data_IF_474777019511
#
_entry.id   IF_474777019511
#
_cell.length_a   1.000
_cell.length_b   1.000
_cell.length_c   1.000
_cell.angle_alpha   90.00
_cell.angle_beta   90.00
_cell.angle_gamma   90.00
#
_symmetry.space_group_name_H-M   'P 1'
#
loop_
_entity.id
_entity.type
_entity.pdbx_description
1 polymer ?
#
# COMPACT_ATOMS: atom_id res chain seq x y z
N UNK A 1 -6.02 13.52 14.84
CA UNK A 1 -6.86 12.57 14.56
C UNK A 1 -6.21 10.99 14.61
N UNK A 2 -5.16 10.63 14.05
CA UNK A 2 -4.27 9.43 14.24
C UNK A 2 -3.84 9.54 15.49
N UNK A 3 -3.04 10.41 16.50
CA UNK A 3 -2.98 9.87 18.04
C UNK A 3 -3.82 9.38 19.32
N UNK A 4 -5.10 10.41 18.71
CA UNK A 4 -6.11 9.54 19.61
C UNK A 4 -6.68 8.11 18.93
N UNK A 5 -6.46 7.81 17.66
CA UNK A 5 -6.81 6.49 17.16
C UNK A 5 -5.42 5.13 17.86
N UNK A 6 -3.81 5.92 17.94
CA UNK A 6 -3.05 5.01 18.40
C UNK A 6 -3.11 5.30 20.12
N UNK A 7 -3.90 6.11 20.72
CA UNK A 7 -3.52 5.54 22.42
C UNK A 7 -5.03 5.71 23.40
N UNK A 8 -6.15 6.56 22.44
CA UNK A 8 -7.45 6.41 23.16
C UNK A 8 -7.84 4.98 22.76
N UNK A 9 -7.66 4.32 21.66
CA UNK A 9 -8.05 2.87 21.60
C UNK A 9 -7.39 1.65 21.73
N UNK A 10 -8.15 0.50 22.71
CA UNK A 10 -7.49 -0.56 23.04
C UNK A 10 -6.81 -1.76 21.99
N UNK A 11 -6.25 -1.82 21.62
CA UNK A 11 -5.64 -3.03 20.30
C UNK A 11 -5.47 -4.31 21.12
N UNK A 12 -5.19 -4.57 22.13
CA UNK A 12 -5.01 -5.68 23.29
C UNK A 12 -3.72 -6.27 22.66
N UNK A 13 -3.11 -7.76 22.38
CA UNK A 13 -1.92 -8.17 21.72
C UNK A 13 -2.40 -8.46 19.97
N UNK A 14 -1.44 -7.73 19.70
CA UNK A 14 -1.98 -8.16 17.97
C UNK A 14 -0.48 -8.19 17.53
N UNK A 15 -0.29 -9.24 16.46
CA UNK A 15 1.49 -9.25 15.95
C UNK A 15 1.30 -8.48 14.95
N UNK A 16 0.20 -7.97 14.01
CA UNK A 16 0.50 -6.70 13.26
C UNK A 16 -0.63 -5.66 13.39
N UNK A 17 0.12 -4.43 13.67
CA UNK A 17 -1.51 -3.25 13.13
C UNK A 17 -0.82 -2.45 11.73
N UNK A 18 -1.50 -2.35 10.57
CA UNK A 18 -1.51 -1.84 9.47
C UNK A 18 -2.03 -0.08 9.95
N UNK A 19 -1.79 0.39 9.51
CA UNK A 19 -2.26 2.45 9.14
C UNK A 19 -2.05 2.40 7.78
N UNK A 20 -3.36 2.70 7.18
CA UNK A 20 -3.62 3.26 6.19
C UNK A 20 -3.10 4.72 6.00
N UNK A 21 -2.49 5.60 5.78
CA UNK A 21 -1.90 6.88 5.84
C UNK A 21 -2.55 7.09 4.98
N UNK A 22 -3.18 8.89 4.54
CA UNK A 22 -3.38 9.77 3.70
C UNK A 22 -2.74 9.69 2.39
N UNK A 23 -2.64 10.02 1.06
CA UNK A 23 -2.30 9.93 0.17
C UNK A 23 -1.38 11.29 0.33
N UNK A 24 -0.08 11.39 -0.36
CA UNK A 24 0.50 12.40 -0.70
C UNK A 24 2.00 12.53 -0.02
N UNK A 25 2.37 13.82 -0.05
CA UNK A 25 3.60 14.50 0.92
C UNK A 25 3.78 15.44 1.17
N UNK A 26 2.48 15.76 1.67
CA UNK A 26 2.00 16.99 2.48
C UNK A 26 2.32 16.97 4.29
N UNK A 27 2.25 18.21 4.82
CA UNK A 27 2.77 18.11 6.03
C UNK A 27 2.09 17.14 6.98
N UNK A 28 0.43 16.68 6.50
CA UNK A 28 -0.19 15.67 7.18
C UNK A 28 0.55 14.48 7.33
N UNK A 29 1.47 14.15 6.90
CA UNK A 29 2.68 13.02 6.52
C UNK A 29 3.38 13.06 7.37
N UNK A 30 3.75 14.26 7.42
CA UNK A 30 5.19 14.58 8.96
C UNK A 30 4.43 14.44 10.09
N UNK A 31 3.40 14.71 10.37
CA UNK A 31 2.16 14.45 11.59
C UNK A 31 2.16 12.60 11.82
N UNK A 32 1.84 12.23 10.80
CA UNK A 32 1.48 10.94 11.31
C UNK A 32 2.83 10.19 11.38
N UNK A 33 4.31 10.53 10.77
CA UNK A 33 5.41 9.88 11.40
C UNK A 33 5.77 10.40 12.38
N UNK A 34 5.56 11.11 12.78
CA UNK A 34 6.10 11.86 14.11
C UNK A 34 5.47 11.52 15.37
N UNK A 35 4.04 10.81 14.66
CA UNK A 35 2.95 10.16 16.09
C UNK A 35 3.04 8.61 16.14
N UNK A 36 3.56 8.27 15.01
CA UNK A 36 3.64 7.25 14.91
C UNK A 36 5.37 6.44 15.62
N UNK A 37 6.42 7.34 15.26
CA UNK A 37 7.84 7.07 15.29
C UNK A 37 7.71 6.88 17.18
N UNK A 38 6.62 7.31 18.21
CA UNK A 38 6.83 7.31 19.54
C UNK A 38 5.77 5.85 19.54
N UNK A 39 5.08 4.98 18.32
CA UNK A 39 5.34 3.73 18.85
C UNK A 39 5.79 3.01 18.10
N UNK A 40 7.55 2.95 17.81
CA UNK A 40 8.88 2.05 17.23
C UNK A 40 8.06 1.27 15.58
N UNK A 41 7.35 2.24 14.66
CA UNK A 41 7.72 1.27 13.88
C UNK A 41 8.36 0.73 12.97
N UNK A 42 7.82 -0.74 12.56
CA UNK A 42 8.95 -1.34 11.93
C UNK A 42 9.44 -1.05 10.48
N UNK A 43 7.76 -0.51 9.98
CA UNK A 43 8.86 0.22 8.07
C UNK A 43 7.23 0.36 7.66
N UNK A 44 7.88 0.94 6.72
CA UNK A 44 6.43 1.68 5.46
C UNK A 44 6.75 0.79 4.54
N UNK A 45 5.25 0.50 3.93
CA UNK A 45 4.89 -0.46 2.74
C UNK A 45 4.48 0.77 1.67
N UNK A 46 5.02 1.04 0.36
CA UNK A 46 4.79 2.08 -0.40
C UNK A 46 4.26 1.68 -1.33
N UNK A 47 2.44 2.28 -2.07
CA UNK A 47 1.72 2.12 -3.30
C UNK A 47 1.93 2.42 -4.21
N UNK A 48 2.18 2.19 -5.34
CA UNK A 48 2.33 2.89 -6.52
C UNK A 48 1.21 2.39 -7.64
N UNK A 49 1.17 3.02 -8.81
CA UNK A 49 0.58 2.35 -10.23
C UNK A 49 1.90 2.67 -11.42
N UNK A 50 1.80 2.01 -12.65
CA UNK A 50 2.58 2.22 -13.54
C UNK A 50 3.01 3.54 -13.97
N UNK A 51 1.91 4.54 -14.12
CA UNK A 51 1.71 5.71 -14.75
C UNK A 51 2.92 7.09 -13.95
N UNK A 52 3.67 7.45 -14.91
CA UNK A 52 4.53 7.94 -14.58
C UNK A 52 4.21 9.45 -13.17
N UNK A 53 3.41 9.69 -13.32
CA UNK A 53 2.95 10.69 -12.19
C UNK A 53 2.94 9.87 -10.39
N UNK A 54 2.49 8.43 -10.61
CA UNK A 54 2.39 8.26 -9.52
C UNK A 54 3.70 7.83 -8.83
N UNK A 55 4.95 7.45 -9.67
CA UNK A 55 6.35 7.63 -9.52
C UNK A 55 6.84 8.11 -9.33
N UNK A 56 6.94 9.35 -9.90
CA UNK A 56 6.97 11.11 -9.52
C UNK A 56 6.36 11.18 -8.04
N UNK A 57 5.66 10.61 -6.91
CA UNK A 57 5.04 10.86 -6.28
C UNK A 57 6.05 9.99 -4.61
N UNK A 58 6.01 8.73 -5.78
CA UNK A 58 6.93 7.47 -4.90
C UNK A 58 8.13 8.08 -4.52
N UNK A 59 8.84 8.41 -5.84
CA UNK A 59 10.18 9.52 -5.90
C UNK A 59 10.17 10.17 -4.24
N UNK A 60 9.44 11.02 -4.20
CA UNK A 60 9.69 11.98 -3.18
C UNK A 60 9.12 11.78 -1.55
N UNK A 61 7.96 10.26 -1.76
CA UNK A 61 7.66 9.80 -0.79
C UNK A 61 9.30 8.49 0.06
N UNK A 62 9.43 7.88 -1.23
CA UNK A 62 11.14 7.28 -0.47
C UNK A 62 12.31 8.24 0.11
N UNK A 63 12.30 9.91 -0.66
CA UNK A 63 13.25 10.49 0.07
C UNK A 63 12.42 11.06 1.37
N UNK A 64 11.32 11.13 1.76
CA UNK A 64 10.72 11.64 2.86
C UNK A 64 11.20 10.51 4.14
N UNK A 65 10.58 8.87 3.24
CA UNK A 65 10.73 7.98 4.52
C UNK A 65 12.64 8.22 4.78
N UNK A 66 13.54 8.36 4.28
CA UNK A 66 14.74 8.37 4.74
C UNK A 66 14.92 9.37 5.69
N UNK A 67 14.58 10.95 4.88
CA UNK A 67 15.17 11.72 5.70
C UNK A 67 14.21 11.42 6.90
N UNK A 68 13.00 11.53 7.61
CA UNK A 68 12.55 10.97 8.60
C UNK A 68 13.35 9.89 8.89
N UNK A 69 14.33 8.74 8.89
CA UNK A 69 14.43 7.79 9.59
C UNK A 69 13.84 6.34 9.51
N UNK A 70 12.28 6.35 8.69
CA UNK A 70 11.29 5.25 8.55
C UNK A 70 11.93 4.35 7.63
N UNK A 71 12.31 2.95 8.06
CA UNK A 71 12.65 2.07 7.04
C UNK A 71 11.83 1.70 6.23
N UNK A 72 11.87 1.26 4.98
CA UNK A 72 11.14 1.12 4.11
C UNK A 72 11.18 -0.51 3.82
N UNK A 73 10.17 -1.32 4.02
CA UNK A 73 10.04 -2.87 3.35
C UNK A 73 10.15 -2.90 1.99
N UNK A 74 9.62 -2.08 1.05
CA UNK A 74 9.67 -1.87 -0.03
C UNK A 74 8.61 -1.43 -1.04
N UNK A 75 8.15 -1.31 -2.04
CA UNK A 75 7.45 -0.62 -2.90
C UNK A 75 6.52 -2.06 -3.89
N UNK A 76 5.61 -1.43 -3.49
CA UNK A 76 4.20 -2.76 -4.12
C UNK A 76 3.82 -1.69 -5.67
N UNK A 77 3.34 -2.23 -7.02
CA UNK A 77 3.35 -1.36 -8.18
C UNK A 77 1.49 -2.34 -8.47
N UNK A 78 0.93 -1.65 -7.42
CA UNK A 78 -0.59 -1.51 -8.13
C UNK A 78 -1.35 -1.60 -9.62
N UNK A 79 -2.13 -1.96 -9.92
CA UNK A 79 -2.77 -2.06 -10.92
C UNK A 79 -2.06 -1.87 -12.68
N UNK A 80 -0.65 -3.28 -12.30
CA UNK A 80 0.35 -2.95 -13.40
C UNK A 80 -0.08 -3.92 -14.54
N UNK A 81 -1.10 -4.29 -14.45
CA UNK A 81 -1.72 -5.14 -16.02
C UNK A 81 -3.20 -5.08 -15.49
N UNK A 82 -3.95 -6.20 -16.62
CA UNK A 82 -5.15 -6.40 -16.32
C UNK A 82 -5.75 -8.17 -17.00
N UNK A 83 -5.75 -9.16 -15.80
CA UNK A 83 -6.00 -10.32 -16.14
C UNK A 83 -7.59 -10.40 -16.71
N UNK A 84 -7.93 -10.68 -17.73
CA UNK A 84 -9.35 -10.95 -18.44
C UNK A 84 -10.03 -11.59 -17.80
N UNK A 85 -11.06 -11.86 -17.22
CA UNK A 85 -11.75 -13.20 -16.34
C UNK A 85 -12.00 -14.12 -17.40
N UNK A 86 -12.48 -13.80 -18.46
CA UNK A 86 -13.07 -15.06 -19.23
C UNK A 86 -12.03 -15.80 -20.11
N UNK A 87 -10.21 -15.41 -20.35
CA UNK A 87 -9.54 -16.03 -21.11
C UNK A 87 -8.54 -15.96 -20.59
N UNK A 88 -7.93 -15.56 -19.52
CA UNK A 88 -7.03 -15.73 -19.10
C UNK A 88 -5.88 -15.16 -18.93
N UNK A 89 -5.86 -14.16 -20.53
CA UNK A 89 -4.75 -13.67 -20.99
C UNK A 89 -4.61 -12.35 -19.97
N UNK A 90 -3.28 -11.92 -19.76
CA UNK A 90 -3.02 -10.69 -19.31
C UNK A 90 -2.72 -9.53 -20.37
N UNK A 91 -3.22 -8.29 -20.31
CA UNK A 91 -3.16 -7.16 -21.22
C UNK A 91 -2.30 -6.15 -20.20
N UNK A 92 -1.11 -5.55 -20.89
CA UNK A 92 -0.84 -4.59 -19.91
C UNK A 92 -1.78 -2.95 -20.42
N UNK A 93 -2.43 -2.63 -19.41
CA UNK A 93 -3.27 -1.36 -19.76
C UNK A 93 -2.76 -0.46 -20.41
N UNK A 94 -1.59 0.04 -19.06
CA UNK A 94 -0.49 1.13 -18.76
C UNK A 94 0.46 0.01 -18.92
N UNK A 95 1.37 0.52 -20.30
CA UNK A 95 2.67 0.35 -20.60
C UNK A 95 3.80 1.22 -20.24
N UNK A 96 5.01 0.68 -19.07
CA UNK A 96 5.50 1.72 -18.22
C UNK A 96 6.84 1.95 -19.54
N UNK A 97 6.62 3.77 -19.45
CA UNK A 97 7.19 4.50 -20.67
C UNK A 97 8.89 4.48 -20.27
N UNK A 98 9.08 4.00 -19.09
CA UNK A 98 10.18 4.43 -18.22
C UNK A 98 10.77 3.07 -17.30
N UNK A 99 10.16 2.08 -17.77
CA UNK A 99 10.57 1.01 -16.91
C UNK A 99 9.87 0.56 -15.63
N UNK A 100 8.97 2.05 -15.39
CA UNK A 100 8.20 1.81 -14.43
C UNK A 100 8.36 1.72 -12.89
N UNK A 101 7.69 0.82 -12.21
CA UNK A 101 8.19 0.58 -10.87
C UNK A 101 9.63 0.08 -10.48
N UNK A 102 9.95 -1.11 -11.30
CA UNK A 102 11.10 -2.09 -11.11
C UNK A 102 12.61 -1.09 -11.75
N UNK A 103 12.24 0.25 -12.90
CA UNK A 103 13.57 0.43 -12.62
C UNK A 103 13.58 1.45 -11.66
N UNK A 104 12.49 2.41 -11.20
CA UNK A 104 12.47 3.74 -10.06
C UNK A 104 12.75 2.14 -8.82
N UNK A 105 13.00 1.75 -8.58
CA UNK A 105 13.12 0.27 -6.98
C UNK A 105 14.65 0.57 -7.07
N UNK A 106 14.95 0.52 -8.40
CA UNK A 106 16.68 0.02 -8.72
C UNK A 106 17.26 1.00 -8.34
N UNK A 107 16.87 2.16 -9.08
CA UNK A 107 17.63 3.58 -9.32
C UNK A 107 17.72 3.70 -7.59
N UNK A 108 16.39 3.76 -7.01
CA UNK A 108 16.32 3.65 -5.48
C UNK A 108 17.24 3.11 -4.52
N UNK A 109 16.97 1.70 -4.81
CA UNK A 109 17.69 1.20 -4.07
C UNK A 109 16.47 0.72 -2.83
N UNK A 110 15.22 0.28 -3.60
CA UNK A 110 14.16 -0.14 -2.66
C UNK A 110 14.26 -1.39 -2.83
N UNK A 111 13.12 -2.29 -2.18
CA UNK A 111 12.86 -3.33 -2.64
C UNK A 111 12.01 -3.43 -3.31
N UNK A 112 11.27 -4.56 -4.58
CA UNK A 112 10.32 -4.38 -5.32
C UNK A 112 9.23 -5.67 -4.76
N UNK A 113 8.68 -5.42 -3.73
CA UNK A 113 7.67 -6.67 -3.26
C UNK A 113 6.54 -7.52 -3.98
N UNK A 114 6.36 -6.37 -5.29
CA UNK A 114 5.53 -7.16 -6.31
C UNK A 114 4.59 -6.70 -7.02
N UNK A 115 3.79 -6.54 -7.88
CA UNK A 115 3.16 -6.16 -8.61
C UNK A 115 1.36 -6.99 -9.03
N UNK A 116 0.75 -6.16 -8.76
CA UNK A 116 -1.06 -6.18 -8.45
C UNK A 116 -2.02 -5.94 -9.66
N UNK A 117 -2.33 -7.00 -10.32
CA UNK A 117 -2.97 -6.54 -11.76
C UNK A 117 -4.23 -5.87 -11.21
N UNK A 118 -4.97 -5.16 -11.97
CA UNK A 118 -6.21 -5.10 -12.08
C UNK A 118 -6.65 -6.07 -12.09
N UNK A 119 -7.90 -6.52 -10.77
CA UNK A 119 -8.86 -7.44 -11.03
C UNK A 119 -10.23 -6.97 -10.77
N UNK A 120 -11.02 -7.04 -12.03
CA UNK A 120 -12.69 -6.57 -11.81
C UNK A 120 -13.43 -6.87 -10.80
N UNK A 121 -13.19 -8.54 -10.02
CA UNK A 121 -13.73 -8.50 -9.48
C UNK A 121 -13.69 -7.64 -7.45
N UNK A 122 -12.36 -7.04 -7.64
CA UNK A 122 -12.32 -6.16 -6.53
C UNK A 122 -12.96 -5.29 -6.07
N UNK A 123 -13.66 -4.60 -7.24
CA UNK A 123 -14.74 -3.37 -7.58
C UNK A 123 -16.16 -3.96 -7.19
N UNK A 124 -16.42 -5.38 -6.85
CA UNK A 124 -17.93 -5.68 -7.13
C UNK A 124 -18.02 -5.71 -5.60
N UNK A 125 -19.26 -5.12 -5.29
CA UNK A 125 -20.14 -5.11 -3.81
C UNK A 125 -20.16 -6.83 -2.95
N UNK A 126 -20.74 -7.51 -4.02
CA UNK A 126 -20.50 -9.05 -3.77
C UNK A 126 -19.32 -9.45 -3.22
N UNK A 127 -18.15 -9.05 -3.92
CA UNK A 127 -16.87 -9.61 -2.87
C UNK A 127 -16.54 -9.30 -1.35
N UNK A 128 -17.02 -8.60 -1.03
CA UNK A 128 -16.96 -7.93 -0.08
C UNK A 128 -18.09 -8.74 1.33
N UNK A 129 -19.29 -8.76 0.59
CA UNK A 129 -20.34 -9.64 0.88
C UNK A 129 -20.14 -10.79 1.30
N UNK A 130 -19.35 -11.86 0.48
CA UNK A 130 -19.18 -12.92 0.34
C UNK A 130 -17.80 -13.25 1.43
N UNK A 131 -17.26 -12.69 1.90
CA UNK A 131 -16.44 -12.58 3.02
C UNK A 131 -16.78 -12.21 4.49
N UNK A 132 -17.70 -11.10 4.05
CA UNK A 132 -18.45 -11.00 5.98
C UNK A 132 -19.52 -12.37 6.34
N UNK A 133 -20.03 -12.94 4.86
CA UNK A 133 -21.25 -14.08 5.54
C UNK A 133 -20.00 -15.43 5.69
N UNK A 134 -19.26 -15.63 5.47
CA UNK A 134 -17.61 -16.27 5.98
C UNK A 134 -17.43 -16.55 7.40
N UNK A 135 -17.03 -15.17 8.02
CA UNK A 135 -16.67 -15.09 8.80
C UNK A 135 -17.59 -14.94 10.01
N UNK A 136 -19.14 -14.38 10.08
CA UNK A 136 -20.06 -14.57 10.65
C UNK A 136 -20.45 -16.07 10.78
N UNK A 137 -20.05 -17.18 10.31
CA UNK A 137 -20.35 -18.54 10.38
C UNK A 137 -19.04 -19.39 11.27
N UNK A 138 -17.80 -18.63 11.41
CA UNK A 138 -16.91 -19.08 12.24
C UNK A 138 -17.35 -18.59 13.70
N UNK A 139 -17.53 -17.36 13.88
CA UNK A 139 -17.76 -17.16 15.25
C UNK A 139 -18.81 -17.41 15.86
N UNK A 140 -19.91 -18.19 15.46
CA UNK A 140 -20.61 -18.79 16.02
C UNK A 140 -20.88 -20.62 16.34
N UNK A 141 -19.46 -20.77 15.58
CA UNK A 141 -19.63 -22.72 15.82
C UNK A 141 -18.33 -22.35 17.11
#
# INVERSE_FOLDING_TARGET
MIKQFLRDVDWGEVDYLIVDTPPGTSDEHLSVVQYLAAAHIDGAVIITTPQEVSLQDVRKEINFCRKVKLPIIGVVENMSGFICPKCKKESQIFPPTTGGAELMCQDLEVPLLGRVPLDPLIGIQEFCNLHQSKEENLISS
#
